data_IF_719157595297
#
_entry.id   IF_719157595297
#
_cell.length_a   1.000
_cell.length_b   1.000
_cell.length_c   1.000
_cell.angle_alpha   90.00
_cell.angle_beta   90.00
_cell.angle_gamma   90.00
#
_symmetry.space_group_name_H-M   'P 1'
#
loop_
_entity.id
_entity.type
_entity.pdbx_description
1 polymer ?
#
# COMPACT_ATOMS: atom_id res chain seq x y z
N UNK A 1 -4.68 2.95 10.05
CA UNK A 1 -5.02 4.57 8.85
C UNK A 1 -5.52 5.18 9.40
N UNK A 2 -6.67 5.16 10.33
CA UNK A 2 -6.97 5.99 10.91
C UNK A 2 -6.28 6.61 12.03
N UNK A 3 -5.50 6.55 13.17
CA UNK A 3 -4.53 7.12 13.97
C UNK A 3 -3.89 8.19 13.22
N UNK A 4 -3.15 7.18 11.95
CA UNK A 4 -2.06 8.33 11.02
C UNK A 4 -3.12 9.51 10.64
N UNK A 5 -4.13 9.61 9.83
CA UNK A 5 -4.86 10.54 9.41
C UNK A 5 -5.74 11.85 10.98
N UNK A 6 -5.78 11.04 11.85
CA UNK A 6 -6.54 12.14 12.77
C UNK A 6 -4.95 13.00 13.59
N UNK A 7 -4.16 12.23 13.05
CA UNK A 7 -2.83 13.38 13.47
C UNK A 7 -2.46 14.35 12.31
N UNK A 8 -3.09 14.03 11.42
CA UNK A 8 -2.36 14.95 10.03
C UNK A 8 -1.81 14.30 9.29
N UNK A 9 -1.07 13.05 9.36
CA UNK A 9 -0.60 12.52 8.37
C UNK A 9 -1.20 12.53 6.92
N UNK A 10 -0.46 12.64 5.67
CA UNK A 10 -0.95 12.69 4.18
C UNK A 10 -0.19 11.66 3.73
N UNK A 11 0.70 11.25 3.69
CA UNK A 11 1.25 9.97 3.19
C UNK A 11 1.48 8.85 3.87
N UNK A 12 1.58 7.76 4.03
CA UNK A 12 2.15 6.55 4.34
C UNK A 12 3.24 5.53 3.52
N UNK A 13 4.21 5.56 4.42
CA UNK A 13 5.05 4.35 4.13
C UNK A 13 4.45 2.73 4.63
N UNK A 14 4.56 1.47 3.75
CA UNK A 14 4.32 0.57 4.57
C UNK A 14 5.49 -0.55 4.19
N UNK A 15 6.45 -0.22 4.37
CA UNK A 15 7.10 -1.75 4.22
C UNK A 15 7.35 -2.80 4.64
N UNK A 16 7.19 -4.05 4.06
CA UNK A 16 7.41 -5.11 4.31
C UNK A 16 8.27 -6.28 3.82
N UNK A 17 8.30 -7.52 4.34
CA UNK A 17 9.46 -8.47 3.86
C UNK A 17 8.38 -9.36 3.36
N UNK A 18 8.52 -9.98 1.82
CA UNK A 18 7.88 -10.64 1.19
C UNK A 18 8.46 -11.77 0.12
N UNK A 19 8.75 -12.78 -0.14
CA UNK A 19 9.00 -13.96 -0.98
C UNK A 19 8.99 -13.33 -2.10
N UNK A 20 10.42 -13.47 -2.83
CA UNK A 20 9.89 -12.71 -4.56
C UNK A 20 9.31 -14.56 -5.27
N UNK A 21 8.59 -13.92 -6.32
CA UNK A 21 8.05 -14.77 -6.92
C UNK A 21 8.71 -14.92 -8.72
N UNK A 22 10.00 -14.68 -8.69
CA UNK A 22 10.45 -14.48 -9.77
C UNK A 22 12.07 -14.88 -9.87
N UNK A 23 12.88 -15.59 -10.10
CA UNK A 23 14.27 -16.17 -9.95
C UNK A 23 15.42 -14.85 -9.89
N UNK A 24 15.08 -13.82 -10.51
CA UNK A 24 15.90 -12.40 -10.33
C UNK A 24 15.73 -11.78 -9.02
N UNK A 25 14.54 -11.66 -8.41
CA UNK A 25 14.00 -11.22 -7.28
C UNK A 25 14.45 -11.92 -5.65
N UNK A 26 15.23 -12.26 -5.39
CA UNK A 26 16.54 -13.30 -4.38
C UNK A 26 16.15 -12.34 -3.40
N UNK A 27 16.79 -12.86 -2.07
CA UNK A 27 16.74 -12.01 -0.52
C UNK A 27 18.06 -10.83 -1.02
N UNK A 28 17.42 -9.96 -0.57
CA UNK A 28 18.05 -8.50 -0.12
C UNK A 28 17.61 -7.16 -1.75
N UNK A 29 16.46 -8.34 -2.49
CA UNK A 29 16.16 -7.11 -3.54
C UNK A 29 15.11 -6.28 -2.95
N UNK A 30 15.13 -5.10 -3.02
CA UNK A 30 14.10 -3.49 -2.72
C UNK A 30 13.58 -4.05 -4.04
N UNK A 31 11.68 -3.94 -4.07
CA UNK A 31 11.04 -3.50 -4.59
C UNK A 31 10.22 -2.48 -4.54
N UNK A 32 9.67 -1.28 -5.27
CA UNK A 32 8.82 -0.62 -5.32
C UNK A 32 7.82 -0.51 -6.09
N UNK A 33 6.69 -2.06 -5.09
CA UNK A 33 5.85 -1.98 -6.47
C UNK A 33 4.41 -1.20 -6.77
N UNK A 34 3.81 -1.18 -8.01
CA UNK A 34 2.77 -0.19 -8.37
C UNK A 34 1.50 -1.03 -8.57
N UNK A 35 1.62 -2.49 -8.30
CA UNK A 35 0.44 -3.03 -7.93
C UNK A 35 0.35 -3.81 -7.73
N UNK A 36 -0.95 -4.68 -7.36
CA UNK A 36 -1.43 -5.74 -6.61
C UNK A 36 -2.25 -6.71 -6.71
N UNK A 37 -2.28 -8.28 -6.12
CA UNK A 37 -3.58 -8.80 -6.31
C UNK A 37 -3.90 -8.74 -5.12
N UNK A 38 -5.00 -9.21 -4.59
CA UNK A 38 -5.65 -9.05 -3.46
C UNK A 38 -6.07 -10.49 -2.93
N UNK A 39 -5.65 -11.45 -2.18
CA UNK A 39 -6.43 -12.55 -2.14
C UNK A 39 -6.79 -12.66 -0.37
N UNK A 40 -6.86 -11.79 0.29
CA UNK A 40 -7.59 -11.65 1.51
C UNK A 40 -9.02 -11.81 1.68
N UNK A 41 -9.38 -12.38 2.25
CA UNK A 41 -11.16 -12.88 2.84
C UNK A 41 -11.85 -12.66 4.12
N UNK A 42 -10.94 -12.14 5.20
CA UNK A 42 -11.65 -12.60 6.82
C UNK A 42 -11.03 -10.60 7.29
N UNK A 43 -10.59 -9.72 6.52
CA UNK A 43 -10.13 -8.74 6.77
C UNK A 43 -10.88 -7.58 6.51
N UNK A 44 -11.61 -6.77 7.71
CA UNK A 44 -11.97 -5.42 7.22
C UNK A 44 -11.25 -4.56 6.23
N UNK A 45 -11.87 -4.03 5.15
CA UNK A 45 -10.95 -3.77 3.96
C UNK A 45 -11.28 -2.00 3.67
N UNK A 46 -12.52 -1.72 4.50
CA UNK A 46 -13.11 -0.16 4.11
C UNK A 46 -13.88 0.20 5.79
N UNK A 47 -13.61 1.88 5.78
CA UNK A 47 -14.23 2.60 6.76
C UNK A 47 -15.62 2.96 6.51
N UNK A 48 -15.89 2.14 5.56
CA UNK A 48 -17.70 2.35 4.91
C UNK A 48 -18.12 1.36 4.55
N UNK A 49 -18.35 0.73 5.83
CA UNK A 49 -18.83 -0.75 5.88
C UNK A 49 -20.66 -0.45 6.50
N UNK A 50 -21.35 0.89 6.58
CA UNK A 50 -22.47 0.59 6.64
C UNK A 50 -22.91 0.50 8.45
N UNK A 51 -21.72 0.30 9.26
CA UNK A 51 -22.20 0.15 10.49
C UNK A 51 -22.21 1.55 11.10
N UNK A 52 -23.22 1.87 12.37
CA UNK A 52 -23.50 3.13 13.18
C UNK A 52 -22.12 3.33 13.92
N UNK A 53 -21.61 4.65 13.79
CA UNK A 53 -20.16 5.08 14.31
C UNK A 53 -20.89 5.65 15.29
N UNK A 54 -19.40 5.27 16.57
CA UNK A 54 -19.82 5.75 17.90
C UNK A 54 -20.79 7.22 18.27
N UNK A 55 -20.63 8.49 17.24
CA UNK A 55 -21.01 9.49 17.06
C UNK A 55 -23.01 9.77 16.56
N UNK A 56 -22.70 8.35 16.21
CA UNK A 56 -24.16 8.06 15.83
C UNK A 56 -24.48 8.38 14.14
N UNK A 57 -23.34 8.37 13.40
CA UNK A 57 -23.30 8.50 12.31
C UNK A 57 -23.24 7.58 10.74
N UNK A 58 -23.82 7.10 10.12
CA UNK A 58 -23.81 5.92 9.48
C UNK A 58 -23.06 6.04 7.96
N UNK A 59 -22.26 5.25 7.72
CA UNK A 59 -21.21 6.01 6.61
C UNK A 59 -21.97 5.90 5.42
N UNK A 60 -21.96 6.67 4.25
CA UNK A 60 -22.69 6.57 2.78
C UNK A 60 -21.71 5.46 2.26
N UNK A 61 -21.97 4.86 0.97
CA UNK A 61 -21.29 3.67 -0.10
C UNK A 61 -20.36 4.42 -0.51
N UNK A 62 -19.17 4.16 -0.91
CA UNK A 62 -18.03 4.94 -1.71
C UNK A 62 -17.23 3.27 -2.19
N UNK A 63 -17.41 4.27 -3.40
CA UNK A 63 -16.37 2.69 -4.36
C UNK A 63 -14.84 3.36 -5.07
N UNK A 64 -14.28 3.43 -4.73
CA UNK A 64 -12.87 3.86 -5.39
C UNK A 64 -12.44 3.08 -6.58
N UNK A 65 -11.73 3.57 -7.62
CA UNK A 65 -11.08 3.15 -8.48
C UNK A 65 -9.63 2.54 -7.38
N UNK A 66 -8.94 1.09 -7.97
CA UNK A 66 -8.08 0.89 -7.86
C UNK A 66 -7.13 0.07 -8.76
N UNK A 67 -7.53 0.61 -10.40
CA UNK A 67 -6.35 0.63 -11.34
C UNK A 67 -5.00 1.03 -10.68
N UNK A 68 -4.75 2.20 -9.98
CA UNK A 68 -3.51 3.13 -9.51
C UNK A 68 -3.55 3.02 -7.92
N UNK A 69 -3.28 1.57 -7.49
CA UNK A 69 -3.54 1.20 -5.84
C UNK A 69 -2.44 2.13 -4.99
N UNK A 70 -1.25 2.45 -5.72
CA UNK A 70 -0.61 3.23 -5.02
C UNK A 70 0.00 4.76 -5.58
N UNK A 71 0.43 5.78 -4.69
CA UNK A 71 0.01 7.17 -4.80
C UNK A 71 2.06 7.19 -5.39
N UNK A 72 1.97 7.84 -7.12
CA UNK A 72 2.62 7.69 -8.19
C UNK A 72 3.96 8.65 -7.56
N UNK A 73 3.54 10.03 -6.65
CA UNK A 73 4.74 10.86 -6.03
C UNK A 73 5.41 9.99 -4.92
N UNK A 74 4.64 9.28 -4.06
CA UNK A 74 5.51 8.08 -3.22
C UNK A 74 6.47 7.59 -3.63
N UNK A 75 5.90 6.77 -4.41
CA UNK A 75 6.71 5.46 -5.34
C UNK A 75 8.07 6.18 -5.58
N UNK A 76 7.54 7.94 -6.34
CA UNK A 76 9.01 7.97 -7.40
C UNK A 76 10.11 8.57 -5.89
N UNK A 77 9.26 8.87 -4.41
CA UNK A 77 10.41 9.75 -3.28
C UNK A 77 11.01 8.16 -3.28
N UNK A 78 10.18 7.47 -2.77
CA UNK A 78 10.81 6.08 -1.94
C UNK A 78 12.07 5.55 -3.38
N UNK A 79 11.72 5.51 -4.68
CA UNK A 79 13.13 4.82 -5.49
C UNK A 79 14.22 5.96 -5.88
N UNK A 80 13.85 7.65 -5.70
CA UNK A 80 14.89 8.26 -5.54
C UNK A 80 15.59 8.29 -4.14
N UNK A 81 15.05 8.00 -2.97
CA UNK A 81 15.49 7.83 -2.02
C UNK A 81 16.77 6.83 -1.30
N UNK A 82 16.02 5.59 -2.28
CA UNK A 82 16.57 4.10 -2.05
C UNK A 82 17.94 4.16 -3.42
N UNK A 83 17.92 5.27 -4.43
CA UNK A 83 18.99 5.37 -5.09
C UNK A 83 20.53 6.41 -4.28
N UNK A 84 19.94 7.17 -4.18
CA UNK A 84 20.78 7.78 -2.78
C UNK A 84 21.60 7.40 -2.15
N UNK A 85 21.32 6.01 -1.64
CA UNK A 85 21.53 5.05 -0.33
C UNK A 85 22.24 4.02 -0.99
N UNK A 86 22.67 3.78 -2.33
CA UNK A 86 23.42 3.15 -3.07
C UNK A 86 22.88 1.53 -2.65
N UNK A 87 21.23 1.83 -3.08
CA UNK A 87 20.67 0.58 -3.54
C UNK A 87 20.15 0.75 -4.77
N UNK A 88 20.03 -0.63 -5.88
CA UNK A 88 18.99 -0.77 -6.97
C UNK A 88 18.17 -1.13 -6.85
N UNK A 89 16.75 -0.04 -6.72
CA UNK A 89 15.29 -0.55 -6.47
C UNK A 89 14.79 -1.06 -7.80
N UNK A 90 14.07 -2.51 -7.80
CA UNK A 90 13.26 -2.83 -9.04
C UNK A 90 12.17 -1.38 -8.53
N UNK A 91 11.54 -1.23 -9.63
CA UNK A 91 10.40 -0.18 -10.60
C UNK A 91 9.45 -0.55 -11.01
N UNK A 92 8.46 -0.91 -9.91
CA UNK A 92 7.26 -1.92 -10.24
C UNK A 92 7.27 -3.29 -10.09
N UNK A 93 6.13 -3.79 -10.10
CA UNK A 93 6.28 -5.23 -9.47
C UNK A 93 4.45 -5.59 -8.89
N UNK A 94 3.98 -6.23 -8.97
CA UNK A 94 2.72 -7.02 -8.25
C UNK A 94 3.06 -7.41 -7.55
N UNK A 95 2.30 -6.96 -6.49
CA UNK A 95 2.16 -8.01 -5.11
C UNK A 95 1.11 -8.80 -4.63
N UNK A 96 1.43 -9.97 -4.02
CA UNK A 96 0.41 -10.96 -3.73
C UNK A 96 -0.19 -10.95 -2.24
N UNK A 97 -1.04 -10.25 -1.81
CA UNK A 97 -1.29 -10.43 -0.87
C UNK A 97 -2.28 -11.30 -0.14
N UNK A 98 -2.23 -11.92 0.68
CA UNK A 98 -3.33 -13.23 1.23
C UNK A 98 -3.54 -13.12 2.35
#
# INVERSE_FOLDING_TARGET
LWALRSVGVRQVLGPCAVGGLRPEYGPGTLLVPDQLVDRTKARTQTFYDGETRADGTVPNVVHLGFADPYCPEGRKAALTAARGRDWEPVDGGTLVVV
#
